data_IF_863039856738
#
_entry.id   IF_863039856738
#
_cell.length_a   1.000
_cell.length_b   1.000
_cell.length_c   1.000
_cell.angle_alpha   90.00
_cell.angle_beta   90.00
_cell.angle_gamma   90.00
#
_symmetry.space_group_name_H-M   'P 1'
#
loop_
_entity.id
_entity.type
_entity.pdbx_description
1 polymer ?
#
# COMPACT_ATOMS: atom_id res chain seq x y z
N UNK A 1 -6.23 31.04 10.62
CA UNK A 1 -6.32 30.57 9.12
C UNK A 1 -5.43 29.59 9.06
N UNK A 2 -5.33 28.19 9.08
CA UNK A 2 -3.82 27.53 10.06
C UNK A 2 -4.29 26.07 9.54
N UNK A 3 -4.96 25.54 8.82
CA UNK A 3 -4.98 23.75 8.66
C UNK A 3 -4.98 23.79 7.10
N UNK A 4 -4.57 24.38 6.19
CA UNK A 4 -4.56 24.38 4.92
C UNK A 4 -2.80 23.51 4.70
N UNK A 5 -1.92 24.14 6.07
CA UNK A 5 -1.20 23.39 5.52
C UNK A 5 -0.42 21.51 6.16
N UNK A 6 -1.05 21.49 7.13
CA UNK A 6 -1.43 19.74 7.52
C UNK A 6 -2.39 18.71 6.05
N UNK A 7 -3.38 19.30 5.99
CA UNK A 7 -3.97 18.54 5.04
C UNK A 7 -3.80 18.59 3.13
N UNK A 8 -2.34 19.37 3.06
CA UNK A 8 -2.23 19.29 1.27
C UNK A 8 -0.95 18.30 1.99
N UNK A 9 -0.05 18.09 2.90
CA UNK A 9 1.09 17.30 2.89
C UNK A 9 1.29 15.68 1.87
N UNK A 10 0.52 15.15 2.22
CA UNK A 10 0.42 13.96 1.15
C UNK A 10 -0.39 14.48 -0.12
N UNK A 11 -1.35 15.66 -0.81
CA UNK A 11 -1.60 16.02 -1.90
C UNK A 11 -0.10 15.57 -3.20
N UNK A 12 -0.71 14.81 -4.32
CA UNK A 12 0.11 14.60 -5.36
C UNK A 12 1.32 13.81 -4.86
N UNK A 13 1.49 13.10 -3.73
CA UNK A 13 2.91 12.43 -3.12
C UNK A 13 2.72 11.07 -3.24
N UNK A 14 3.66 10.57 -3.29
CA UNK A 14 4.49 8.98 -3.28
C UNK A 14 4.18 9.13 -1.98
N UNK A 15 3.74 7.72 -1.40
CA UNK A 15 4.32 7.33 0.13
C UNK A 15 4.86 5.77 -0.14
N UNK A 16 5.78 5.60 0.83
CA UNK A 16 6.36 4.41 0.44
C UNK A 16 6.19 3.41 2.14
N UNK A 17 5.54 2.90 2.68
CA UNK A 17 5.48 1.91 3.95
C UNK A 17 6.39 0.95 4.07
N UNK A 18 7.15 0.86 4.76
CA UNK A 18 7.82 -0.33 5.29
C UNK A 18 6.91 -1.19 6.29
N UNK A 19 7.29 -2.38 6.29
CA UNK A 19 6.80 -3.01 7.72
C UNK A 19 5.15 -3.11 7.77
N UNK A 20 4.58 -3.00 6.03
CA UNK A 20 3.34 -2.84 5.85
C UNK A 20 2.44 -4.05 6.69
N UNK A 21 2.78 -4.71 7.18
CA UNK A 21 1.96 -5.67 7.79
C UNK A 21 1.51 -5.70 9.37
N UNK A 22 2.03 -4.68 9.80
CA UNK A 22 2.44 -4.74 11.45
C UNK A 22 0.61 -4.02 11.73
N UNK A 23 0.30 -3.89 12.86
CA UNK A 23 -0.46 -3.10 13.26
C UNK A 23 -0.48 -1.33 12.94
N UNK A 24 0.35 -0.90 13.31
CA UNK A 24 0.63 0.58 12.99
C UNK A 24 0.40 0.99 11.79
N UNK A 25 0.99 -0.21 11.20
CA UNK A 25 1.62 0.41 9.90
C UNK A 25 0.16 0.68 8.76
N UNK A 26 -0.86 -0.72 9.74
CA UNK A 26 -2.51 -0.69 8.75
C UNK A 26 -3.53 0.39 9.40
N UNK A 27 -3.30 1.26 10.42
CA UNK A 27 -3.33 2.12 10.77
C UNK A 27 -3.29 3.64 10.57
N UNK A 28 -1.86 3.35 10.11
CA UNK A 28 -1.43 4.92 9.62
C UNK A 28 -1.66 4.52 7.65
N UNK A 29 -2.17 3.90 7.27
CA UNK A 29 -2.05 3.54 5.72
C UNK A 29 -3.96 3.87 5.60
N UNK A 30 -4.96 3.32 6.79
CA UNK A 30 -6.06 3.64 7.24
C UNK A 30 -6.23 5.49 7.17
N UNK A 31 -5.42 5.75 7.86
CA UNK A 31 -5.72 7.23 8.22
C UNK A 31 -5.29 8.50 6.94
N UNK A 32 -4.19 7.79 6.37
CA UNK A 32 -3.63 8.37 5.10
C UNK A 32 -4.98 8.58 3.91
N UNK A 33 -5.50 7.36 4.23
CA UNK A 33 -6.99 6.94 2.95
C UNK A 33 -7.72 7.79 3.38
N UNK A 34 -8.35 7.62 4.92
CA UNK A 34 -9.57 8.50 5.10
C UNK A 34 -8.91 9.80 5.06
N UNK A 35 -8.13 10.79 5.62
CA UNK A 35 -7.76 11.76 5.63
C UNK A 35 -7.52 12.65 4.53
N UNK A 36 -6.67 11.85 3.29
CA UNK A 36 -5.46 12.48 2.24
C UNK A 36 -5.91 11.79 1.25
N UNK A 37 -7.06 11.96 0.23
CA UNK A 37 -7.49 11.25 -0.36
C UNK A 37 -6.67 11.63 -1.73
N UNK A 38 -6.04 12.58 -1.64
CA UNK A 38 -5.56 13.13 -3.01
C UNK A 38 -4.20 12.58 -2.56
N UNK A 39 -3.79 11.55 -1.95
CA UNK A 39 -2.76 10.60 -2.37
C UNK A 39 -2.24 10.32 -3.65
N UNK A 40 -1.05 10.36 -4.21
CA UNK A 40 -0.97 10.06 -5.71
C UNK A 40 -0.50 8.28 -5.64
N UNK A 41 -0.19 7.76 -4.72
CA UNK A 41 0.10 6.37 -5.15
C UNK A 41 0.80 6.16 -3.63
N UNK A 42 0.40 4.79 -2.95
CA UNK A 42 1.02 4.15 -1.53
C UNK A 42 1.63 2.93 -2.08
N UNK A 43 2.59 3.06 -1.80
CA UNK A 43 3.40 1.59 -1.96
C UNK A 43 3.49 1.32 -0.45
N UNK A 44 3.56 -0.55 -0.48
CA UNK A 44 3.62 -0.93 0.64
C UNK A 44 4.64 -2.05 0.63
N UNK A 45 5.99 -2.16 0.98
CA UNK A 45 6.84 -3.27 1.08
C UNK A 45 6.53 -4.13 2.10
N UNK A 46 6.47 -5.50 1.70
CA UNK A 46 6.41 -6.71 2.51
C UNK A 46 7.41 -7.59 2.07
N UNK A 47 7.79 -7.90 2.82
CA UNK A 47 9.48 -8.70 2.90
C UNK A 47 8.16 -10.54 2.68
N UNK A 48 8.89 -10.90 1.77
CA UNK A 48 8.32 -12.52 1.17
C UNK A 48 9.51 -13.19 0.23
N UNK A 49 9.48 -14.47 0.32
CA UNK A 49 10.45 -15.19 -0.42
C UNK A 49 10.27 -15.13 -2.20
N UNK A 50 8.67 -14.93 -2.38
CA UNK A 50 8.59 -14.81 -3.39
C UNK A 50 7.54 -13.55 -3.97
N UNK A 51 6.91 -13.45 -5.13
CA UNK A 51 5.88 -12.67 -5.48
C UNK A 51 4.44 -13.43 -4.60
N UNK A 52 4.10 -14.83 -4.91
CA UNK A 52 3.01 -15.19 -4.41
C UNK A 52 2.85 -15.40 -3.20
N UNK A 53 4.23 -15.58 -2.43
CA UNK A 53 4.12 -15.25 -0.78
C UNK A 53 3.50 -13.97 -0.35
N UNK A 54 4.53 -13.05 -1.13
CA UNK A 54 4.08 -11.36 -1.21
C UNK A 54 2.34 -11.29 -1.14
N UNK A 55 1.89 -11.59 -2.16
CA UNK A 55 0.73 -11.87 -2.45
C UNK A 55 -0.19 -12.13 -1.18
N UNK A 56 -0.22 -13.53 -1.12
CA UNK A 56 -0.48 -14.20 -0.28
C UNK A 56 -0.59 -13.35 1.31
N UNK A 57 0.46 -12.78 1.85
CA UNK A 57 0.60 -11.81 2.82
C UNK A 57 -0.24 -10.96 2.71
N UNK A 58 -0.47 -10.32 1.73
CA UNK A 58 -0.84 -8.78 1.66
C UNK A 58 -2.79 -9.22 1.61
N UNK A 59 -3.11 -10.31 1.47
CA UNK A 59 -4.45 -10.83 1.11
C UNK A 59 -4.63 -11.14 2.35
N UNK A 60 -3.94 -12.18 3.58
CA UNK A 60 -4.21 -12.17 4.48
C UNK A 60 -4.04 -11.30 5.44
N UNK A 61 -3.24 -10.41 5.48
CA UNK A 61 -3.18 -8.87 6.07
C UNK A 61 -4.47 -7.99 6.14
N UNK A 62 -4.82 -8.04 4.62
CA UNK A 62 -6.31 -7.43 4.51
C UNK A 62 -7.25 -8.03 4.58
N UNK A 63 -7.56 -9.26 5.27
CA UNK A 63 -8.91 -10.18 5.53
C UNK A 63 -8.81 -10.31 6.71
N UNK A 64 -7.69 -9.80 7.71
CA UNK A 64 -7.83 -9.73 9.13
C UNK A 64 -8.04 -8.22 9.61
N UNK A 65 -7.77 -6.97 8.42
CA UNK A 65 -8.41 -5.77 9.01
C UNK A 65 -10.02 -5.84 9.03
N UNK A 66 -11.25 -5.89 9.51
CA UNK A 66 -12.48 -5.75 9.03
C UNK A 66 -12.61 -4.54 8.27
N UNK A 67 -12.64 -4.78 6.94
CA UNK A 67 -13.63 -4.03 5.75
C UNK A 67 -13.34 -2.67 6.09
N UNK A 68 -11.83 -2.22 5.25
CA UNK A 68 -11.27 -0.40 5.51
C UNK A 68 -10.57 -0.47 3.83
N UNK A 69 -10.02 -1.64 3.43
CA UNK A 69 -9.33 -1.20 1.93
C UNK A 69 -9.60 -2.37 1.21
N UNK A 70 -9.32 -1.88 0.13
CA UNK A 70 -9.38 -3.57 -0.83
C UNK A 70 -8.27 -2.92 -1.59
N UNK A 71 -7.09 -4.57 -1.37
CA UNK A 71 -5.30 -4.50 -1.95
C UNK A 71 -5.78 -4.74 -3.81
N UNK A 72 -4.94 -3.88 -4.34
CA UNK A 72 -4.86 -3.98 -5.83
C UNK A 72 -3.93 -4.22 -6.00
N UNK A 73 -3.43 -5.97 -6.48
CA UNK A 73 -1.99 -6.06 -6.61
C UNK A 73 -1.52 -5.88 -8.21
N UNK A 74 -1.06 -5.13 -8.71
CA UNK A 74 -0.27 -5.06 -9.60
C UNK A 74 1.15 -5.56 -9.93
N UNK A 75 1.42 -6.96 -10.38
CA UNK A 75 1.84 -7.89 -11.13
C UNK A 75 2.50 -7.18 -12.20
N UNK A 76 4.13 -6.90 -12.04
CA UNK A 76 5.05 -6.68 -13.33
C UNK A 76 4.31 -8.20 -14.32
N UNK A 77 4.45 -7.53 -15.68
CA UNK A 77 4.82 -8.83 -16.42
C UNK A 77 5.56 -9.57 -16.81
N UNK A 78 5.45 -11.16 -16.78
CA UNK A 78 7.07 -11.73 -17.07
C UNK A 78 7.65 -11.55 -18.06
N UNK A 79 9.10 -11.74 -18.39
CA UNK A 79 9.98 -10.88 -19.12
C UNK A 79 9.77 -12.11 -20.08
N UNK A 80 10.03 -11.11 -21.46
CA UNK A 80 9.95 -11.72 -22.88
C UNK A 80 10.72 -13.17 -23.12
N UNK A 81 9.69 -14.28 -22.93
CA UNK A 81 10.57 -15.33 -23.09
C UNK A 81 11.55 -15.34 -24.12
N UNK A 82 12.94 -15.30 -24.04
CA UNK A 82 14.06 -15.39 -25.61
C UNK A 82 13.61 -16.90 -26.12
N UNK A 83 13.10 -16.94 -27.52
CA UNK A 83 13.02 -18.06 -27.76
C UNK A 83 14.19 -18.07 -28.61
N UNK A 84 14.89 -19.32 -28.06
CA UNK A 84 16.40 -19.96 -28.55
C UNK A 84 16.08 -20.63 -29.92
#
# INVERSE_FOLDING_TARGET
MELAGVAERFHSRTVLITGATGFIAKLLVEKILRLQPGVKRLYLLVRAADQVSANRRVESEARSAGDGFSVATESEPPPPRRSH
#
